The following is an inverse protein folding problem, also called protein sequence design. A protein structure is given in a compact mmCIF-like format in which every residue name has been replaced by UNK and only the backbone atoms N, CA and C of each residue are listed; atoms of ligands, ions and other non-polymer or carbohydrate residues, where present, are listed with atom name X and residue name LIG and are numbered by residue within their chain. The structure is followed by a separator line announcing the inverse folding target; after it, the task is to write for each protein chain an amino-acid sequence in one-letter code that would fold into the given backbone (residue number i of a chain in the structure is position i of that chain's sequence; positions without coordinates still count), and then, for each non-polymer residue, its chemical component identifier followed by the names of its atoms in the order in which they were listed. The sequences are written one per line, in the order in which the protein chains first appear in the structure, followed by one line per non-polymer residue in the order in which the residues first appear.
data_IF_011513849987
#
_entry.id   IF_011513849987
#
_cell.length_a   1.000
_cell.length_b   1.000
_cell.length_c   1.000
_cell.angle_alpha   90.00
_cell.angle_beta   90.00
_cell.angle_gamma   90.00
#
_symmetry.space_group_name_H-M   'P 1'
#
loop_
_entity.id
_entity.type
_entity.pdbx_description
1 polymer ?
#
# COMPACT_ATOMS: atom_id res chain seq x y z
N UNK A 1 10.11 17.34 17.60
CA UNK A 1 9.31 17.96 16.35
C UNK A 1 9.95 18.94 14.83
N UNK A 2 9.18 19.09 14.28
CA UNK A 2 9.52 19.66 12.77
C UNK A 2 11.38 19.09 12.29
N UNK A 3 11.33 18.47 11.21
CA UNK A 3 12.26 18.31 10.26
C UNK A 3 13.27 17.63 9.67
N UNK A 4 12.43 16.63 9.96
CA UNK A 4 13.28 15.11 9.05
C UNK A 4 12.22 14.47 8.52
N UNK A 5 12.37 15.76 7.22
CA UNK A 5 11.31 15.07 5.48
C UNK A 5 11.39 13.68 5.13
N UNK A 6 10.61 12.81 5.94
CA UNK A 6 10.53 10.99 5.05
C UNK A 6 9.88 11.25 4.40
N UNK A 7 10.60 11.22 2.52
CA UNK A 7 9.94 10.77 1.84
C UNK A 7 8.79 9.84 1.44
N UNK A 8 8.00 9.25 1.58
CA UNK A 8 6.61 8.00 0.99
C UNK A 8 6.47 8.01 -0.62
N UNK A 9 7.13 6.96 -0.88
CA UNK A 9 6.99 6.74 -2.43
C UNK A 9 6.14 5.49 -3.12
N UNK A 10 4.91 4.81 -3.34
CA UNK A 10 4.23 4.61 -3.92
C UNK A 10 4.18 3.94 -4.66
N UNK A 11 4.68 2.64 -5.27
CA UNK A 11 4.73 2.61 -6.60
C UNK A 11 3.63 0.65 -6.71
N UNK A 12 3.01 1.17 -7.79
CA UNK A 12 2.04 -0.07 -7.90
C UNK A 12 2.64 -0.73 -9.54
N UNK A 13 3.34 -1.93 -8.94
CA UNK A 13 3.81 -2.63 -10.05
C UNK A 13 3.04 -4.01 -10.70
N UNK A 14 2.25 -3.77 -11.88
CA UNK A 14 1.02 -4.32 -12.66
C UNK A 14 1.86 -6.27 -12.48
N UNK A 15 1.02 -7.36 -11.91
CA UNK A 15 -0.81 -6.76 -12.33
C UNK A 15 -0.91 -6.81 -10.47
N UNK A 16 -0.01 -7.15 -9.61
CA UNK A 16 -0.42 -7.35 -8.34
C UNK A 16 0.39 -7.34 -6.85
N UNK A 17 1.49 -6.43 -7.44
CA UNK A 17 2.41 -5.71 -6.49
C UNK A 17 2.18 -4.50 -6.00
N UNK A 18 1.83 -4.10 -4.36
CA UNK A 18 1.96 -2.62 -4.19
C UNK A 18 3.41 -2.73 -3.07
N UNK A 19 4.05 -1.75 -3.99
CA UNK A 19 5.34 -0.82 -2.92
C UNK A 19 5.12 -0.09 -2.43
N UNK A 20 5.81 0.23 -1.22
CA UNK A 20 5.42 1.42 -0.47
C UNK A 20 7.28 1.21 -0.15
N UNK A 21 7.80 2.06 -0.38
CA UNK A 21 9.59 2.89 -0.09
C UNK A 21 9.11 4.38 1.13
N UNK A 22 9.55 4.20 2.26
CA UNK A 22 10.18 4.96 3.12
C UNK A 22 11.16 5.40 2.79
N UNK A 23 11.90 6.93 2.63
CA UNK A 23 12.86 7.17 2.75
C UNK A 23 13.14 8.36 4.10
N UNK A 24 13.74 7.84 4.71
CA UNK A 24 14.47 8.94 5.66
C UNK A 24 15.65 9.73 5.71
N UNK A 25 15.80 10.75 6.34
CA UNK A 25 16.41 11.89 5.99
C UNK A 25 18.10 11.11 6.35
N UNK A 26 18.11 10.85 6.85
CA UNK A 26 19.29 9.87 6.90
C UNK A 26 19.87 9.07 6.08
N UNK A 27 19.12 8.72 4.76
CA UNK A 27 19.48 8.09 3.83
C UNK A 27 19.14 6.70 4.21
N UNK A 28 18.65 5.94 5.26
CA UNK A 28 17.98 4.71 6.13
C UNK A 28 16.36 4.64 5.20
N UNK A 29 16.57 3.39 4.56
CA UNK A 29 15.75 3.28 3.40
C UNK A 29 14.71 1.76 3.83
N UNK A 30 13.51 1.92 3.73
CA UNK A 30 12.75 0.58 4.23
C UNK A 30 11.49 0.84 2.63
N UNK A 31 11.42 -0.11 2.67
CA UNK A 31 10.78 -0.58 0.99
C UNK A 31 10.30 -2.02 1.54
N UNK A 32 8.74 -1.67 1.80
CA UNK A 32 7.59 -3.13 2.07
C UNK A 32 6.61 -3.18 0.23
N UNK A 33 7.09 -4.21 -0.20
CA UNK A 33 6.61 -5.06 -1.39
C UNK A 33 5.38 -5.94 -0.89
N UNK A 34 3.97 -5.66 -1.14
CA UNK A 34 3.06 -6.76 -1.13
C UNK A 34 2.61 -7.31 -2.31
N UNK A 35 2.89 -8.52 -2.57
CA UNK A 35 2.32 -9.40 -3.89
C UNK A 35 1.39 -10.17 -3.25
N UNK A 36 0.09 -9.49 -3.91
CA UNK A 36 -1.35 -10.18 -3.80
C UNK A 36 -1.58 -11.39 -4.75
N UNK A 37 -1.44 -13.07 -4.32
CA UNK A 37 -0.81 -13.84 -5.11
C UNK A 37 -2.74 -14.43 -5.28
N UNK A 38 -3.46 -14.98 -6.53
CA UNK A 38 -4.77 -15.35 -6.66
C UNK A 38 -4.67 -16.99 -6.18
N UNK A 39 -5.46 -17.22 -5.34
CA UNK A 39 -5.01 -18.44 -4.79
C UNK A 39 -6.50 -19.44 -4.93
N UNK A 40 -7.53 -18.78 -5.21
CA UNK A 40 -9.41 -19.32 -5.42
C UNK A 40 -9.79 -18.37 -6.12
N UNK A 41 -11.18 -18.34 -6.58
CA UNK A 41 -12.31 -17.34 -6.73
C UNK A 41 -12.76 -16.71 -5.55
N UNK A 42 -12.40 -15.61 -5.46
CA UNK A 42 -12.52 -14.56 -4.61
C UNK A 42 -11.10 -14.76 -3.03
N UNK A 43 -10.11 -15.35 -3.32
CA UNK A 43 -9.58 -16.00 -2.71
C UNK A 43 -7.80 -15.60 -2.82
N UNK A 44 -7.33 -14.56 -2.30
CA UNK A 44 -6.00 -14.14 -2.45
C UNK A 44 -5.12 -14.21 -1.41
N UNK A 45 -3.77 -14.75 -1.17
CA UNK A 45 -2.94 -14.53 -0.29
C UNK A 45 -2.00 -13.02 -0.66
N UNK A 46 -1.80 -12.37 0.00
CA UNK A 46 -1.06 -11.58 0.26
C UNK A 46 0.48 -12.04 0.83
N UNK A 47 1.35 -11.55 0.09
CA UNK A 47 2.77 -12.14 0.84
C UNK A 47 3.89 -10.62 0.43
N UNK A 48 3.95 -9.72 1.37
CA UNK A 48 4.53 -8.95 2.12
C UNK A 48 6.39 -9.31 2.37
N UNK A 49 7.20 -8.65 1.56
CA UNK A 49 8.48 -8.45 1.71
C UNK A 49 9.00 -7.23 2.19
N UNK A 50 9.75 -7.10 2.96
CA UNK A 50 10.28 -6.23 4.13
C UNK A 50 12.24 -5.94 3.50
N UNK A 51 12.29 -4.99 2.60
CA UNK A 51 14.00 -4.48 2.27
C UNK A 51 13.89 -3.55 3.19
N UNK A 52 14.99 -3.63 4.70
CA UNK A 52 15.50 -2.16 4.93
C UNK A 52 17.38 -2.37 4.82
N UNK A 53 17.77 -1.13 4.64
CA UNK A 53 18.88 -0.80 4.82
C UNK A 53 20.13 -1.61 5.90
N UNK A 54 21.13 -2.12 5.83
CA UNK A 54 21.69 -2.43 6.84
C UNK A 54 21.54 -1.53 7.94
N UNK A 55 21.24 -2.21 9.08
CA UNK A 55 21.55 -1.25 10.19
C UNK A 55 22.18 -2.13 11.47
N UNK A 56 22.13 -1.64 12.62
CA UNK A 56 23.05 -2.60 13.88
C UNK A 56 22.13 -3.31 14.71
N UNK A 57 20.53 -3.47 14.20
CA UNK A 57 19.40 -3.90 14.60
C UNK A 57 19.26 -5.23 13.93
N UNK A 58 19.62 -6.71 14.55
CA UNK A 58 19.35 -7.93 14.13
C UNK A 58 17.70 -8.09 13.50
N UNK A 59 17.68 -8.58 12.11
CA UNK A 59 16.79 -8.63 10.97
C UNK A 59 15.64 -9.29 11.80
N UNK A 60 15.82 -10.48 12.63
CA UNK A 60 14.54 -10.54 13.43
C UNK A 60 13.73 -9.64 14.36
N UNK A 61 14.38 -8.82 15.10
CA UNK A 61 13.61 -7.54 15.60
C UNK A 61 12.89 -6.87 14.56
N UNK A 62 13.86 -6.51 13.84
CA UNK A 62 13.04 -5.97 12.80
C UNK A 62 11.66 -6.46 12.29
N UNK A 63 11.69 -7.64 12.09
CA UNK A 63 11.05 -8.56 11.79
C UNK A 63 9.31 -8.49 12.85
N UNK A 64 9.63 -8.55 14.12
CA UNK A 64 8.73 -8.48 15.40
C UNK A 64 8.44 -6.60 15.16
N UNK A 65 9.26 -5.75 15.16
CA UNK A 65 8.40 -4.75 15.22
C UNK A 65 7.80 -4.03 13.67
N UNK A 66 8.12 -4.39 12.95
CA UNK A 66 7.28 -4.27 11.51
C UNK A 66 5.95 -5.43 11.36
N UNK A 67 6.19 -6.77 12.12
CA UNK A 67 5.13 -7.27 12.04
C UNK A 67 3.79 -7.00 13.35
N UNK A 68 4.15 -5.86 14.34
CA UNK A 68 4.04 -5.99 15.15
C UNK A 68 2.55 -4.28 14.80
N UNK A 69 4.05 -3.61 14.52
CA UNK A 69 2.75 -2.28 13.85
C UNK A 69 2.15 -2.22 12.84
N UNK A 70 2.35 -3.05 11.49
CA UNK A 70 1.53 -3.34 10.38
C UNK A 70 0.37 -4.45 10.84
N UNK A 71 0.41 -4.78 12.03
CA UNK A 71 -0.93 -6.11 12.05
C UNK A 71 -2.07 -5.32 12.55
N UNK A 72 -2.04 -4.60 13.10
CA UNK A 72 -3.57 -3.71 13.25
C UNK A 72 -4.34 -2.99 12.17
N UNK A 73 -3.02 -2.46 11.46
CA UNK A 73 -3.50 -1.51 10.02
C UNK A 73 -4.04 -3.00 8.89
N UNK A 74 -3.24 -4.01 8.67
CA UNK A 74 -3.76 -5.11 8.34
C UNK A 74 -5.09 -5.73 8.48
N UNK A 75 -5.61 -5.73 9.66
CA UNK A 75 -6.87 -5.91 9.89
C UNK A 75 -7.79 -5.19 10.26
N UNK A 76 -7.83 -4.07 9.98
CA UNK A 76 -8.25 -2.45 9.98
C UNK A 76 -8.67 -2.55 8.02
N UNK A 77 -7.86 -2.82 7.27
CA UNK A 77 -7.79 -3.11 6.28
C UNK A 77 -8.51 -4.54 5.81
N UNK A 78 -8.38 -5.29 6.07
CA UNK A 78 -8.97 -7.17 5.83
C UNK A 78 -10.56 -6.66 6.26
N UNK A 79 -10.84 -5.74 7.92
CA UNK A 79 -12.61 -5.50 8.00
C UNK A 79 -12.90 -4.96 6.72
N UNK A 80 -12.22 -3.88 6.50
CA UNK A 80 -12.94 -2.68 5.31
C UNK A 80 -13.42 -3.55 3.68
N UNK A 81 -12.24 -4.03 3.41
CA UNK A 81 -12.42 -5.16 2.44
C UNK A 81 -13.80 -6.08 2.65
N UNK A 82 -13.59 -6.86 3.75
CA UNK A 82 -14.46 -7.46 4.44
C UNK A 82 -16.43 -6.59 3.75
N UNK A 83 -16.21 -5.67 4.38
CA UNK A 83 -16.83 -4.92 4.62
C UNK A 83 -17.70 -4.19 2.66
N UNK A 84 -16.55 -4.21 2.46
CA UNK A 84 -17.25 -3.91 0.92
C UNK A 84 -17.52 -4.94 0.19
N UNK A 85 -16.84 -6.12 0.60
CA UNK A 85 -17.38 -7.38 -0.12
C UNK A 85 -18.80 -7.85 0.10
N UNK A 86 -19.44 -7.37 1.66
CA UNK A 86 -20.47 -7.61 1.92
C UNK A 86 -21.53 -6.86 1.56
N UNK A 87 -21.23 -5.49 1.22
CA UNK A 87 -22.08 -4.30 0.92
C UNK A 87 -21.83 -4.51 -0.80
N UNK A 88 -21.28 -5.34 -1.04
CA UNK A 88 -21.48 -4.86 -2.47
C UNK A 88 -22.47 -5.01 -3.61
N UNK A 89 -23.25 -4.47 -3.40
CA UNK A 89 -24.72 -4.59 -3.97
C UNK A 89 -25.03 -3.96 -5.70
N UNK A 90 -23.64 -4.83 -6.31
CA UNK A 90 -23.51 -4.76 -7.62
C UNK A 90 -23.59 -3.17 -8.71
N UNK A 91 -23.56 -2.53 -7.84
CA UNK A 91 -23.92 -0.88 -8.08
C UNK A 91 -22.08 -0.71 -8.18
N UNK A 92 -21.77 0.39 -9.21
CA UNK A 92 -20.14 0.77 -9.04
C UNK A 92 -19.23 1.01 -8.18
N UNK A 93 -18.15 0.85 -7.85
CA UNK A 93 -17.83 1.51 -6.72
C UNK A 93 -17.54 3.12 -6.76
N UNK A 94 -18.53 3.58 -5.75
CA UNK A 94 -17.90 5.21 -5.76
C UNK A 94 -16.51 5.82 -5.27
N UNK A 95 -16.22 6.12 -6.16
CA UNK A 95 -14.77 6.81 -6.14
C UNK A 95 -15.35 7.86 -5.10
N UNK A 96 -14.35 8.28 -3.97
CA UNK A 96 -14.49 9.25 -3.40
C UNK A 96 -13.63 10.19 -3.82
N UNK A 97 -13.66 11.74 -3.19
CA UNK A 97 -12.57 12.73 -4.25
C UNK A 97 -11.19 12.47 -3.51
N UNK A 98 -11.31 11.31 -2.65
CA UNK A 98 -9.48 11.32 -1.92
C UNK A 98 -8.81 9.62 -2.39
N UNK A 99 -9.89 9.09 -2.91
CA UNK A 99 -9.72 7.72 -3.87
C UNK A 99 -8.93 8.18 -5.04
N UNK A 100 -7.80 8.70 -5.20
CA UNK A 100 -7.27 9.32 -6.41
C UNK A 100 -5.93 8.43 -7.01
N UNK A 101 -6.20 6.98 -6.27
CA UNK A 101 -5.36 5.88 -6.80
C UNK A 101 -6.48 4.97 -7.29
N UNK A 102 -7.15 4.59 -6.88
CA UNK A 102 -7.86 3.55 -7.36
C UNK A 102 -8.19 3.75 -9.20
N UNK A 103 -8.64 5.40 -9.50
CA UNK A 103 -9.06 5.33 -11.25
C UNK A 103 -7.77 5.07 -11.86
N UNK A 104 -6.38 5.33 -11.65
CA UNK A 104 -5.05 5.61 -11.90
C UNK A 104 -4.75 3.81 -12.29
N UNK A 105 -4.71 3.04 -11.18
CA UNK A 105 -4.97 1.36 -10.91
C UNK A 105 -6.14 0.64 -11.81
N UNK A 106 -7.05 1.33 -11.82
CA UNK A 106 -8.18 0.79 -12.83
C UNK A 106 -8.01 0.60 -13.82
N UNK A 107 -7.39 1.92 -14.66
CA UNK A 107 -6.98 2.42 -16.15
C UNK A 107 -6.09 1.45 -16.32
N UNK A 108 -4.96 1.40 -15.66
CA UNK A 108 -3.79 0.90 -15.75
C UNK A 108 -3.94 -0.95 -16.42
N UNK A 109 -5.19 -1.27 -15.35
CA UNK A 109 -5.20 -2.72 -14.69
C UNK A 109 -5.93 -3.23 -16.57
N UNK A 110 -7.13 -2.31 -16.98
CA UNK A 110 -7.71 -2.30 -18.03
C UNK A 110 -6.37 -1.67 -19.50
N UNK A 111 -5.70 -1.47 -19.76
CA UNK A 111 -4.28 -1.19 -20.75
C UNK A 111 -4.79 0.07 -21.07
N UNK A 112 -5.77 0.73 -20.25
CA UNK A 112 -5.52 2.20 -20.53
C UNK A 112 -4.35 3.43 -20.19
N UNK A 113 -3.73 4.15 -21.12
CA UNK A 113 -2.81 5.07 -20.75
C UNK A 113 -2.98 5.58 -19.26
N UNK A 114 -2.25 5.70 -18.90
CA UNK A 114 -2.34 6.59 -17.34
C UNK A 114 -1.44 8.26 -17.71
N UNK A 115 -2.26 9.17 -17.55
CA UNK A 115 -1.21 10.87 -17.81
C UNK A 115 -0.40 10.52 -16.65
N UNK A 116 0.82 11.23 -16.65
CA UNK A 116 1.52 12.09 -15.94
C UNK A 116 0.91 13.37 -15.15
N UNK A 117 0.17 13.08 -13.90
CA UNK A 117 -0.73 13.64 -13.33
C UNK A 117 0.09 14.33 -12.12
N UNK A 118 0.50 15.14 -11.62
CA UNK A 118 1.05 15.48 -10.45
C UNK A 118 -0.49 16.53 -9.47
N UNK A 119 -1.11 15.46 -8.09
CA UNK A 119 -2.13 16.31 -7.38
C UNK A 119 -1.72 16.50 -6.04
N UNK A 120 -2.34 17.63 -5.92
CA UNK A 120 -1.88 17.95 -4.09
C UNK A 120 -2.94 17.56 -3.42
N UNK A 121 -3.12 17.14 -2.52
CA UNK A 121 -4.24 17.15 -1.40
C UNK A 121 -4.32 17.56 0.07
N UNK A 122 -5.07 18.03 0.15
CA UNK A 122 -4.76 19.13 1.57
C UNK A 122 -6.16 18.01 2.68
N UNK A 123 -4.93 17.08 3.46
CA UNK A 123 -5.88 16.23 4.15
C UNK A 123 -5.70 17.22 5.60
N UNK A 124 -7.03 17.65 5.86
CA UNK A 124 -7.02 17.69 7.23
C UNK A 124 -7.54 16.86 8.35
N UNK A 125 -6.55 17.02 9.16
CA UNK A 125 -6.83 15.23 9.82
C UNK A 125 -7.49 16.68 11.59
#
# INVERSE_FOLDING_TARGET
MEGRRARSIGRLWPPTIGEVRLEAASGAVLSIAVVFVPEDAGLTRPIAHFASTRGWLPGWMKRWALKAFHWPILMQDRRMLRLEQENRTGAAYVIGPLDVLAPAIWRHANGQPCAQEERQLDLWL
#
